data_IF_928993764021
#
_entry.id   IF_928993764021
#
_cell.length_a   1.000
_cell.length_b   1.000
_cell.length_c   1.000
_cell.angle_alpha   90.00
_cell.angle_beta   90.00
_cell.angle_gamma   90.00
#
_symmetry.space_group_name_H-M   'P 1'
#
loop_
_entity.id
_entity.type
_entity.pdbx_description
1 polymer ?
#
# COMPACT_ATOMS: atom_id res chain seq x y z
N UNK A 1 -13.34 2.09 13.15
CA UNK A 1 -15.14 2.20 13.24
C UNK A 1 -14.98 2.99 14.11
N UNK A 2 -16.21 4.17 14.10
CA UNK A 2 -16.53 4.98 15.07
C UNK A 2 -18.15 4.94 15.10
N UNK A 3 -18.88 5.10 15.98
CA UNK A 3 -20.35 4.96 16.34
C UNK A 3 -20.42 6.01 17.11
N UNK A 4 -21.94 6.66 16.98
CA UNK A 4 -21.97 7.81 17.62
C UNK A 4 -23.23 6.94 19.26
N UNK A 5 -22.88 7.98 20.41
CA UNK A 5 -23.95 7.19 21.39
C UNK A 5 -25.13 7.93 21.29
N UNK A 6 -25.79 8.74 20.75
CA UNK A 6 -26.99 9.45 21.01
C UNK A 6 -28.03 8.61 19.54
N UNK A 7 -27.41 8.67 18.61
CA UNK A 7 -27.85 8.51 17.23
C UNK A 7 -27.57 6.92 17.01
N UNK A 8 -26.69 6.29 17.82
CA UNK A 8 -26.43 4.96 17.15
C UNK A 8 -25.86 5.19 15.32
N UNK A 9 -25.15 5.97 15.27
CA UNK A 9 -25.04 6.07 14.04
C UNK A 9 -23.87 5.36 13.62
N UNK A 10 -23.31 4.69 12.81
CA UNK A 10 -21.97 4.27 12.57
C UNK A 10 -21.45 4.75 11.36
N UNK A 11 -20.07 4.70 11.59
CA UNK A 11 -19.41 5.28 10.52
C UNK A 11 -17.99 4.04 10.28
N UNK A 12 -17.48 3.65 9.03
CA UNK A 12 -16.23 2.30 8.94
C UNK A 12 -15.94 2.94 7.72
N UNK A 13 -14.37 2.78 7.98
CA UNK A 13 -13.16 2.43 6.60
C UNK A 13 -12.42 0.93 7.07
N UNK A 14 -12.08 0.51 6.11
CA UNK A 14 -11.85 -0.86 6.10
C UNK A 14 -9.82 -0.13 5.38
N UNK A 15 -8.86 -0.78 6.48
CA UNK A 15 -7.52 -0.37 5.94
C UNK A 15 -6.56 -1.37 6.22
N UNK A 16 -5.48 -1.47 5.61
CA UNK A 16 -4.97 -3.24 5.62
C UNK A 16 -4.11 -3.66 6.95
N UNK A 17 -3.79 -2.48 7.73
CA UNK A 17 -3.49 -3.11 8.93
C UNK A 17 -3.79 -2.10 10.29
N UNK A 18 -3.34 -2.61 11.47
CA UNK A 18 -3.52 -1.78 12.57
C UNK A 18 -2.36 -1.03 13.39
N UNK A 19 -1.82 -0.33 12.09
CA UNK A 19 -0.57 0.71 12.86
C UNK A 19 -1.09 1.97 13.15
N UNK A 20 -0.65 2.95 13.35
CA UNK A 20 -0.78 3.93 13.82
C UNK A 20 -1.20 5.06 12.46
N UNK A 21 -0.65 4.80 11.38
CA UNK A 21 -0.87 5.78 10.12
C UNK A 21 -2.23 5.45 9.18
N UNK A 22 -2.55 3.77 9.71
CA UNK A 22 -3.87 3.33 9.55
C UNK A 22 -4.77 3.67 10.19
N UNK A 23 -4.59 4.06 11.69
CA UNK A 23 -5.70 4.52 12.44
C UNK A 23 -5.78 5.86 12.02
N UNK A 24 -4.72 6.71 11.86
CA UNK A 24 -5.04 8.55 11.86
C UNK A 24 -6.04 8.38 10.35
N UNK A 25 -5.53 7.93 9.30
CA UNK A 25 -6.14 7.95 8.48
C UNK A 25 -7.44 7.83 7.97
N UNK A 26 -7.77 6.39 8.99
CA UNK A 26 -8.85 5.96 9.06
C UNK A 26 -10.02 6.46 10.05
N UNK A 27 -9.64 7.56 10.68
CA UNK A 27 -10.15 8.62 12.03
C UNK A 27 -10.48 9.86 10.66
N UNK A 28 -9.02 10.15 9.90
CA UNK A 28 -9.39 11.43 9.39
C UNK A 28 -10.88 11.27 8.15
N UNK A 29 -10.47 9.97 7.25
CA UNK A 29 -11.65 9.68 6.05
C UNK A 29 -12.95 9.47 6.96
N UNK A 30 -13.58 8.83 8.00
CA UNK A 30 -14.62 8.97 8.82
C UNK A 30 -14.76 10.13 8.74
N UNK A 31 -14.10 11.29 9.68
CA UNK A 31 -14.76 12.39 9.68
C UNK A 31 -15.02 13.26 8.89
N UNK A 32 -14.58 12.69 7.61
CA UNK A 32 -15.00 13.30 6.21
C UNK A 32 -16.43 12.45 5.92
N UNK A 33 -16.88 11.05 6.19
CA UNK A 33 -17.81 10.75 6.13
C UNK A 33 -19.06 11.52 7.03
N UNK A 34 -18.33 11.61 7.98
CA UNK A 34 -19.36 12.42 8.71
C UNK A 34 -19.65 14.04 8.90
N UNK A 35 -18.80 14.41 7.73
CA UNK A 35 -18.74 16.08 7.89
C UNK A 35 -18.20 17.09 8.82
N UNK A 36 -18.09 16.56 10.12
CA UNK A 36 -17.22 17.14 11.27
C UNK A 36 -16.82 16.43 12.08
N UNK A 37 -16.00 16.60 13.23
CA UNK A 37 -15.72 16.28 13.86
C UNK A 37 -16.34 16.09 15.59
N UNK A 38 -16.47 15.08 16.24
CA UNK A 38 -17.32 14.92 17.12
C UNK A 38 -16.20 15.99 18.42
N UNK A 39 -16.92 16.08 19.46
CA UNK A 39 -15.90 16.87 20.18
C UNK A 39 -15.54 16.01 21.17
N UNK A 40 -15.82 15.18 21.26
CA UNK A 40 -14.80 13.93 22.50
C UNK A 40 -14.79 12.49 22.17
N UNK A 41 -13.90 11.39 21.19
CA UNK A 41 -13.70 10.44 20.87
C UNK A 41 -13.22 9.55 22.26
N UNK A 42 -14.13 8.38 22.31
CA UNK A 42 -13.58 7.72 23.53
C UNK A 42 -12.70 6.60 22.40
N UNK A 43 -11.54 6.03 22.78
CA UNK A 43 -10.63 5.43 22.17
C UNK A 43 -10.44 4.11 23.25
N UNK A 44 -10.34 3.12 22.78
CA UNK A 44 -9.91 1.80 23.08
C UNK A 44 -8.55 1.85 23.65
N UNK A 45 -7.81 0.84 24.56
CA UNK A 45 -6.34 1.07 24.69
C UNK A 45 -5.77 0.35 23.69
N UNK A 46 -5.47 0.92 22.69
CA UNK A 46 -4.90 0.48 21.42
C UNK A 46 -3.54 1.08 21.72
N UNK A 47 -2.29 0.06 20.88
CA UNK A 47 -0.70 0.71 21.40
C UNK A 47 -0.71 1.79 20.42
N UNK A 48 -1.43 2.01 19.38
CA UNK A 48 -1.83 3.22 18.47
C UNK A 48 -1.73 4.46 18.31
N UNK A 49 -2.65 4.43 19.85
CA UNK A 49 -3.03 5.98 20.57
C UNK A 49 -2.72 5.89 21.60
N UNK A 50 -2.27 4.80 22.52
CA UNK A 50 -1.89 4.57 23.80
C UNK A 50 -0.46 4.05 24.19
N UNK A 51 0.53 5.06 24.68
CA UNK A 51 1.47 4.31 25.33
C UNK A 51 1.11 3.57 26.25
N UNK A 52 0.67 4.07 27.68
CA UNK A 52 0.30 3.61 29.29
C UNK A 52 -1.16 3.65 28.96
N UNK A 53 -1.98 2.89 29.38
CA UNK A 53 -3.29 2.77 29.73
C UNK A 53 -3.70 3.60 31.30
N UNK A 54 -4.45 3.91 31.35
CA UNK A 54 -5.28 5.15 32.72
C UNK A 54 -5.00 3.74 33.51
N UNK A 55 -4.46 4.58 34.74
CA UNK A 55 -4.49 3.82 36.25
C UNK A 55 -5.25 4.15 36.98
N UNK A 56 -5.76 3.77 38.23
CA UNK A 56 -6.35 4.09 39.33
C UNK A 56 -6.19 5.58 39.67
N UNK A 57 -4.50 6.16 39.79
CA UNK A 57 -3.96 7.24 40.05
C UNK A 57 -3.15 8.44 38.79
N UNK A 58 -3.48 7.67 37.73
CA UNK A 58 -3.07 8.51 36.45
C UNK A 58 -3.22 8.33 35.14
N UNK A 59 -3.52 9.21 34.28
CA UNK A 59 -4.63 9.25 32.81
C UNK A 59 -3.96 9.13 32.63
N UNK A 60 -3.96 8.17 31.10
CA UNK A 60 -3.74 7.48 29.86
C UNK A 60 -3.15 8.44 29.64
N UNK A 61 -1.60 7.49 28.97
CA UNK A 61 -0.31 8.45 28.06
C UNK A 61 -0.84 7.92 26.63
N UNK A 62 -0.91 9.10 25.96
CA UNK A 62 -1.49 9.01 24.43
C UNK A 62 0.15 9.24 23.66
N UNK A 63 0.07 8.70 22.42
CA UNK A 63 1.55 8.89 21.34
C UNK A 63 1.26 10.01 21.23
N UNK A 64 2.56 10.74 20.90
CA UNK A 64 2.94 12.22 20.49
C UNK A 64 2.26 12.78 19.15
N UNK A 65 1.87 11.84 18.37
CA UNK A 65 1.10 11.61 16.98
C UNK A 65 -0.15 11.62 17.24
N UNK A 66 -0.32 10.69 18.06
CA UNK A 66 -2.06 10.88 18.26
C UNK A 66 -2.52 12.11 18.83
N UNK A 67 -2.01 12.50 19.80
CA UNK A 67 -1.70 14.30 20.64
C UNK A 67 -2.04 15.07 19.32
N UNK A 68 -0.98 15.28 18.84
CA UNK A 68 -1.02 16.26 17.59
C UNK A 68 -1.98 16.26 16.67
N UNK A 69 -2.81 15.07 16.21
CA UNK A 69 -3.57 14.64 15.36
C UNK A 69 -4.68 15.82 16.21
N UNK A 70 -5.10 14.73 17.79
CA UNK A 70 -6.36 15.54 18.38
C UNK A 70 -6.24 17.01 18.37
N UNK A 71 -5.33 17.33 18.51
CA UNK A 71 -5.24 18.78 18.81
C UNK A 71 -5.70 19.82 17.26
N UNK A 72 -5.19 18.75 16.46
CA UNK A 72 -5.38 19.78 14.91
C UNK A 72 -7.23 19.50 14.61
N UNK A 73 -7.86 18.79 15.03
CA UNK A 73 -9.34 18.05 14.65
C UNK A 73 -9.58 18.85 15.84
N UNK A 74 -9.24 19.18 17.03
CA UNK A 74 -9.82 19.69 18.41
C UNK A 74 -10.49 19.14 19.24
N UNK A 75 -10.78 17.89 18.83
CA UNK A 75 -11.51 17.06 19.51
C UNK A 75 -10.63 16.66 20.83
N UNK A 76 -10.93 16.27 22.24
CA UNK A 76 -10.92 15.59 23.07
C UNK A 76 -10.92 13.83 23.42
N UNK A 77 -9.92 13.39 23.88
CA UNK A 77 -9.82 11.82 23.79
C UNK A 77 -10.05 11.52 25.33
N UNK A 78 -11.39 10.48 25.55
CA UNK A 78 -11.22 9.58 26.32
C UNK A 78 -10.83 7.80 26.73
N UNK A 79 -9.61 7.92 27.23
CA UNK A 79 -9.81 6.46 27.46
C UNK A 79 -10.77 5.46 27.84
N UNK A 80 -10.67 3.99 27.46
CA UNK A 80 -11.79 3.12 28.32
C UNK A 80 -10.85 2.93 30.07
N UNK A 81 -11.76 2.89 30.86
CA UNK A 81 -10.91 2.26 32.30
C UNK A 81 -10.70 0.82 32.03
N UNK A 82 -9.36 0.65 32.73
CA UNK A 82 -9.34 -0.93 32.85
C UNK A 82 -10.42 -1.80 33.25
N UNK A 83 -10.45 -3.12 32.47
CA UNK A 83 -11.51 -3.92 32.80
C UNK A 83 -12.82 -3.67 32.59
N UNK A 84 -12.98 -2.29 32.24
CA UNK A 84 -14.84 -2.15 32.09
C UNK A 84 -15.70 -2.33 30.66
N UNK A 85 -15.38 -4.19 31.03
CA UNK A 85 -16.10 -4.46 29.20
C UNK A 85 -17.23 -3.79 28.98
N UNK A 86 -18.70 -3.28 29.92
CA UNK A 86 -19.74 -3.09 29.84
C UNK A 86 -19.22 -1.78 28.68
N UNK A 87 -18.61 -0.73 29.20
CA UNK A 87 -18.32 0.60 28.34
C UNK A 87 -17.76 0.15 26.64
N UNK A 88 -17.51 -1.12 26.45
CA UNK A 88 -17.10 -1.58 25.11
C UNK A 88 -17.89 -2.74 24.27
N UNK A 89 -19.19 -2.84 24.66
CA UNK A 89 -19.72 -4.31 24.29
C UNK A 89 -20.91 -3.24 22.99
N UNK A 90 -21.08 -1.89 23.20
CA UNK A 90 -21.94 -1.30 22.16
C UNK A 90 -20.94 -0.95 20.73
N UNK A 91 -19.45 -0.49 21.13
CA UNK A 91 -18.48 -1.02 19.83
C UNK A 91 -18.52 -2.02 19.49
N UNK A 92 -17.91 -3.48 20.12
CA UNK A 92 -17.96 -4.47 19.66
C UNK A 92 -19.15 -5.51 18.83
N UNK A 93 -20.22 -4.83 19.27
CA UNK A 93 -21.54 -5.96 18.80
C UNK A 93 -21.47 -4.80 17.39
N UNK A 94 -21.06 -3.99 17.60
CA UNK A 94 -21.30 -3.26 15.65
C UNK A 94 -20.10 -3.58 15.20
N UNK A 95 -18.69 -3.73 15.53
CA UNK A 95 -17.84 -4.04 15.02
C UNK A 95 -18.61 -5.72 14.23
N UNK A 96 -18.81 -6.59 15.17
CA UNK A 96 -19.51 -7.89 14.65
C UNK A 96 -20.47 -7.71 13.68
N UNK A 97 -21.30 -6.80 13.82
CA UNK A 97 -22.42 -6.34 13.01
C UNK A 97 -22.03 -6.70 11.65
N UNK A 98 -20.76 -5.05 11.41
CA UNK A 98 -20.06 -5.08 10.24
C UNK A 98 -19.73 -6.14 9.51
N UNK A 99 -18.71 -6.74 10.43
CA UNK A 99 -17.95 -8.17 9.98
C UNK A 99 -19.25 -9.00 9.13
N UNK A 100 -20.20 -9.53 10.31
CA UNK A 100 -21.30 -10.20 9.70
C UNK A 100 -21.97 -9.67 8.17
N UNK A 101 -22.10 -8.51 8.34
CA UNK A 101 -23.02 -8.00 7.51
C UNK A 101 -22.56 -8.16 6.09
N UNK A 102 -21.09 -7.36 6.35
CA UNK A 102 -20.43 -6.86 5.33
C UNK A 102 -19.57 -7.73 4.40
N UNK A 103 -19.35 -8.75 5.61
CA UNK A 103 -17.97 -9.49 5.06
C UNK A 103 -18.50 -10.85 5.08
N UNK A 104 -19.73 -11.00 4.75
CA UNK A 104 -19.95 -12.32 5.04
C UNK A 104 -19.46 -13.51 4.35
N UNK A 105 -19.57 -12.72 2.93
CA UNK A 105 -19.03 -12.55 1.29
C UNK A 105 -17.67 -12.44 1.23
N UNK A 106 -16.31 -12.94 0.45
CA UNK A 106 -15.37 -12.59 0.58
C UNK A 106 -15.76 -11.27 -0.46
N UNK A 107 -15.44 -9.76 -0.04
CA UNK A 107 -15.54 -8.75 -0.72
C UNK A 107 -15.03 -9.04 -2.18
N UNK A 108 -15.57 -8.41 -3.23
CA UNK A 108 -15.37 -8.35 -4.59
C UNK A 108 -14.41 -6.45 -4.64
N UNK A 109 -13.05 -6.35 -4.31
CA UNK A 109 -12.47 -5.31 -4.67
C UNK A 109 -11.31 -4.70 -5.39
N UNK A 110 -11.68 -3.88 -6.01
CA UNK A 110 -10.26 -3.64 -7.12
C UNK A 110 -9.67 -2.99 -6.12
N UNK A 111 -9.95 -2.54 -5.19
CA UNK A 111 -8.65 -1.55 -4.14
C UNK A 111 -9.56 -1.10 -3.24
N UNK A 112 -8.69 -0.50 -2.25
CA UNK A 112 -9.72 -0.36 -0.50
C UNK A 112 -10.36 1.14 -1.19
N UNK A 113 -10.15 2.04 -1.68
CA UNK A 113 -11.09 3.12 -1.90
C UNK A 113 -12.45 2.62 -2.63
N UNK A 114 -12.33 1.62 -2.87
CA UNK A 114 -13.58 0.85 -3.81
C UNK A 114 -14.49 0.27 -2.55
N UNK A 115 -13.60 -0.21 -2.29
CA UNK A 115 -14.28 -1.23 -0.95
C UNK A 115 -15.34 -0.17 0.44
N UNK A 116 -14.12 1.31 0.33
CA UNK A 116 -14.21 2.04 1.50
C UNK A 116 -15.97 2.29 1.08
N UNK A 117 -16.29 2.42 -0.77
CA UNK A 117 -16.95 3.75 -0.74
C UNK A 117 -18.30 2.66 -0.99
N UNK A 118 -18.50 1.18 -1.12
CA UNK A 118 -19.27 0.41 -0.75
C UNK A 118 -20.05 -0.19 0.83
N UNK A 119 -18.23 0.25 1.78
CA UNK A 119 -18.79 0.42 3.41
C UNK A 119 -19.58 1.49 3.86
N UNK A 120 -19.31 2.39 2.63
CA UNK A 120 -20.07 3.93 3.26
C UNK A 120 -21.03 3.63 2.64
N UNK A 121 -21.56 3.57 1.51
CA UNK A 121 -23.21 3.02 1.23
C UNK A 121 -23.84 2.55 1.87
N UNK A 122 -23.06 0.93 2.28
CA UNK A 122 -24.24 0.28 2.91
C UNK A 122 -24.46 0.53 4.68
N UNK A 123 -23.30 1.63 5.42
CA UNK A 123 -23.47 2.78 6.55
C UNK A 123 -24.85 3.68 6.50
N UNK A 124 -24.63 4.41 4.96
CA UNK A 124 -25.67 5.25 5.09
C UNK A 124 -26.74 4.49 4.65
N UNK A 125 -27.33 3.47 3.99
CA UNK A 125 -28.65 2.45 4.03
C UNK A 125 -28.85 1.92 5.14
N UNK A 126 -28.17 1.53 6.25
CA UNK A 126 -27.90 1.03 7.64
C UNK A 126 -28.69 2.14 8.31
N UNK A 127 -28.38 3.95 8.04
CA UNK A 127 -28.79 4.94 9.26
C UNK A 127 -30.40 5.13 8.77
N UNK A 128 -30.62 4.70 7.43
CA UNK A 128 -32.07 4.58 7.16
C UNK A 128 -33.18 4.22 7.59
N UNK A 129 -32.71 2.67 8.63
CA UNK A 129 -33.76 2.49 9.48
C UNK A 129 -34.15 2.77 11.12
N UNK A 130 -34.80 2.37 11.75
CA UNK A 130 -35.70 2.84 12.95
C UNK A 130 -34.20 2.46 14.03
N UNK A 131 -33.94 3.51 15.22
CA UNK A 131 -33.63 3.63 15.98
C UNK A 131 -34.00 2.65 17.03
N UNK A 132 -33.07 1.92 18.06
CA UNK A 132 -33.72 0.49 18.46
C UNK A 132 -34.53 0.51 19.38
N UNK A 133 -33.94 2.12 20.35
CA UNK A 133 -35.37 2.35 21.84
C UNK A 133 -35.79 3.56 21.17
N UNK A 134 -35.62 4.57 20.00
CA UNK A 134 -36.29 5.91 19.52
C UNK A 134 -36.91 5.68 18.33
N UNK A 135 -38.07 6.10 18.47
CA UNK A 135 -39.64 5.67 17.25
C UNK A 135 -39.01 6.75 16.15
N UNK A 136 -37.66 6.86 15.61
CA UNK A 136 -36.96 7.43 14.73
C UNK A 136 -36.22 6.70 14.01
N UNK A 137 -35.38 7.33 12.66
CA UNK A 137 -34.70 6.98 11.71
C UNK A 137 -33.13 7.08 12.73
N UNK A 138 -32.04 6.64 12.34
CA UNK A 138 -30.78 6.83 13.34
C UNK A 138 -30.37 7.38 12.38
N UNK A 139 -30.80 8.14 10.86
CA UNK A 139 -29.92 9.30 9.84
C UNK A 139 -31.20 10.53 11.12
N UNK A 140 -32.25 10.34 11.00
CA UNK A 140 -32.99 11.72 11.52
C UNK A 140 -32.35 12.13 12.56
N UNK A 141 -31.83 11.15 13.58
CA UNK A 141 -30.73 11.75 14.98
C UNK A 141 -29.72 12.02 15.27
N UNK A 142 -29.30 11.08 14.20
CA UNK A 142 -27.29 11.59 13.10
C UNK A 142 -27.49 13.45 13.03
N UNK A 143 -28.56 13.70 12.62
CA UNK A 143 -28.53 15.30 11.96
C UNK A 143 -29.07 16.20 13.14
N UNK A 144 -29.54 15.64 14.25
CA UNK A 144 -29.16 16.42 15.44
C UNK A 144 -27.85 16.61 16.42
N UNK A 145 -27.39 15.40 16.08
CA UNK A 145 -26.35 15.08 17.19
C UNK A 145 -25.06 15.85 16.11
N UNK A 146 -24.93 15.85 14.62
CA UNK A 146 -24.13 16.45 14.34
C UNK A 146 -24.13 17.79 14.64
N UNK A 147 -24.99 18.72 14.77
CA UNK A 147 -25.22 20.25 14.84
C UNK A 147 -24.21 20.31 16.35
N UNK A 148 -24.01 19.09 17.28
CA UNK A 148 -22.98 19.54 18.09
C UNK A 148 -21.76 18.97 18.49
N UNK A 149 -21.21 18.64 16.37
CA UNK A 149 -20.32 18.29 16.76
C UNK A 149 -19.26 19.60 15.99
N UNK A 150 -17.60 19.80 15.91
CA UNK A 150 -16.76 20.56 15.13
C UNK A 150 -16.85 20.53 13.90
N UNK A 151 -16.90 21.84 13.26
CA UNK A 151 -16.50 21.84 11.72
C UNK A 151 -14.97 21.22 11.41
N UNK A 152 -15.12 20.51 10.01
CA UNK A 152 -13.72 19.76 10.01
C UNK A 152 -12.92 21.00 9.85
N UNK A 153 -11.03 21.03 9.98
CA UNK A 153 -10.71 21.92 9.51
C UNK A 153 -10.62 22.05 8.04
N UNK A 154 -9.76 23.19 7.31
CA UNK A 154 -9.68 23.65 6.15
C UNK A 154 -8.60 22.83 5.77
N UNK A 155 -7.78 22.56 6.11
CA UNK A 155 -6.45 21.26 5.84
C UNK A 155 -6.24 19.78 6.58
N UNK A 156 -6.44 19.26 6.08
CA UNK A 156 -6.09 17.47 6.58
C UNK A 156 -4.55 17.64 7.20
N UNK A 157 -4.97 17.05 8.58
CA UNK A 157 -3.51 17.04 9.16
C UNK A 157 -2.31 15.67 8.38
N UNK A 158 -1.21 15.77 7.82
CA UNK A 158 -0.60 14.91 7.08
C UNK A 158 -0.61 13.74 7.86
N UNK A 159 -0.87 12.61 7.65
CA UNK A 159 -0.49 11.54 8.23
C UNK A 159 0.58 10.72 7.46
N UNK A 160 1.88 10.76 8.14
CA UNK A 160 2.57 9.88 8.05
C UNK A 160 3.63 9.67 8.64
N UNK A 161 5.06 8.65 8.81
CA UNK A 161 5.50 8.10 9.95
C UNK A 161 7.23 8.34 8.92
N UNK A 162 7.85 8.85 9.78
CA UNK A 162 9.25 9.00 9.15
C UNK A 162 10.31 8.23 10.18
N UNK A 163 11.22 7.40 9.50
CA UNK A 163 11.86 6.16 10.16
C UNK A 163 13.04 6.53 9.40
N UNK A 164 13.93 6.38 10.13
CA UNK A 164 15.63 6.18 9.34
C UNK A 164 16.29 4.84 9.55
N UNK A 165 16.12 4.17 8.41
CA UNK A 165 16.41 2.98 7.88
C UNK A 165 18.22 2.84 7.49
N UNK A 166 18.62 1.62 7.73
CA UNK A 166 19.99 1.27 6.87
C UNK A 166 19.28 0.09 6.22
N UNK A 167 20.28 0.00 5.22
CA UNK A 167 20.12 -1.55 4.10
C UNK A 167 20.89 -2.49 4.54
N UNK A 168 20.90 -3.35 4.27
CA UNK A 168 21.73 -4.49 4.90
C UNK A 168 22.37 -4.88 3.69
N UNK A 169 23.80 -5.82 3.59
CA UNK A 169 24.80 -6.20 2.85
C UNK A 169 23.88 -6.95 1.65
N UNK A 170 22.61 -7.39 1.46
CA UNK A 170 21.78 -7.74 0.69
C UNK A 170 20.71 -6.68 -0.24
N UNK A 171 21.36 -5.43 0.41
CA UNK A 171 20.20 -4.12 -0.36
C UNK A 171 18.61 -4.04 0.62
N UNK A 172 18.50 -5.06 1.28
CA UNK A 172 16.97 -5.10 1.76
C UNK A 172 16.79 -3.73 3.40
N UNK A 173 15.74 -3.70 2.81
CA UNK A 173 15.29 -2.41 3.96
C UNK A 173 14.15 -3.27 5.14
N UNK A 174 13.72 -3.27 6.04
CA UNK A 174 12.93 -3.94 6.97
C UNK A 174 11.72 -2.62 7.27
N UNK A 175 10.68 -2.77 6.73
CA UNK A 175 9.47 -2.30 6.94
C UNK A 175 8.19 -3.06 6.95
N UNK A 176 7.25 -2.53 8.28
CA UNK A 176 7.08 -3.39 8.61
C UNK A 176 6.93 -4.91 8.91
N UNK A 177 7.75 -5.31 9.14
CA UNK A 177 8.26 -6.64 9.45
C UNK A 177 8.27 -7.14 7.98
N UNK A 178 8.64 -6.92 7.31
CA UNK A 178 8.83 -7.56 5.50
C UNK A 178 10.46 -6.93 5.56
N UNK A 179 10.99 -7.73 4.91
CA UNK A 179 12.11 -7.48 4.04
C UNK A 179 11.85 -6.65 2.21
N UNK A 180 12.34 -5.56 2.60
CA UNK A 180 12.08 -5.11 0.70
C UNK A 180 13.81 -4.45 -0.04
N UNK A 181 13.72 -5.18 -1.08
CA UNK A 181 14.82 -4.98 -1.50
C UNK A 181 15.15 -3.68 -2.03
N UNK A 182 15.80 -2.61 -2.05
CA UNK A 182 15.94 -1.56 -3.01
C UNK A 182 17.10 -1.42 -3.75
N UNK A 183 17.16 -1.26 -4.18
CA UNK A 183 18.29 -1.98 -5.42
C UNK A 183 19.40 -0.46 -5.23
N UNK A 184 20.82 -0.70 -4.75
CA UNK A 184 21.77 0.23 -4.58
C UNK A 184 21.92 1.10 -3.29
N UNK A 185 20.64 -0.03 -2.22
CA UNK A 185 20.45 0.93 -0.78
C UNK A 185 21.63 1.29 -0.26
N UNK A 186 22.54 0.14 -0.42
CA UNK A 186 23.73 0.41 0.76
C UNK A 186 24.64 1.33 0.05
N UNK A 187 24.95 2.50 -0.76
CA UNK A 187 25.61 3.18 -1.29
C UNK A 187 25.11 4.14 -0.32
N UNK A 188 24.15 4.46 0.09
CA UNK A 188 23.45 5.42 0.94
C UNK A 188 23.67 5.99 2.43
N UNK A 189 24.13 4.55 2.61
CA UNK A 189 23.78 4.40 3.86
C UNK A 189 22.84 4.02 4.55
N UNK A 190 22.29 6.05 5.78
CA UNK A 190 21.27 5.74 6.61
C UNK A 190 20.51 6.85 5.68
N UNK A 191 19.58 6.66 5.74
CA UNK A 191 18.11 7.23 4.30
C UNK A 191 16.82 6.96 5.51
N UNK A 192 15.97 8.14 4.72
CA UNK A 192 14.21 8.21 5.22
C UNK A 192 13.71 7.50 4.70
N UNK A 193 12.58 6.44 5.66
CA UNK A 193 11.76 6.10 5.04
C UNK A 193 10.51 6.96 5.53
N UNK A 194 9.45 7.56 4.56
CA UNK A 194 8.12 8.23 4.98
C UNK A 194 7.27 7.10 4.54
N UNK A 195 6.63 6.72 5.41
CA UNK A 195 5.47 5.88 5.36
C UNK A 195 4.00 6.55 5.70
N UNK A 196 3.40 6.28 4.52
CA UNK A 196 1.85 6.48 4.48
C UNK A 196 1.04 5.49 4.86
N UNK A 197 -0.39 5.35 5.26
CA UNK A 197 -0.87 4.30 5.21
C UNK A 197 -1.07 2.98 4.20
N UNK A 198 -0.78 3.48 3.26
CA UNK A 198 -0.70 2.66 1.64
C UNK A 198 0.97 2.80 0.58
N UNK A 199 1.57 3.56 1.13
CA UNK A 199 2.36 3.91 0.09
C UNK A 199 4.12 3.95 1.42
N UNK A 200 4.93 3.86 0.67
CA UNK A 200 6.49 4.07 1.00
C UNK A 200 7.45 4.67 0.55
N UNK A 201 7.94 5.62 0.39
CA UNK A 201 9.11 6.75 0.24
C UNK A 201 9.98 6.62 0.91
N UNK A 202 11.85 6.12 -0.17
CA UNK A 202 13.14 6.25 0.30
C UNK A 202 13.21 7.87 0.37
N UNK A 203 13.89 8.14 0.79
CA UNK A 203 14.47 9.42 0.84
C UNK A 203 16.29 9.09 1.18
N UNK A 204 17.17 9.84 0.24
CA UNK A 204 18.42 10.13 0.88
C UNK A 204 17.77 11.32 1.79
N UNK A 205 19.39 11.64 2.50
CA UNK A 205 19.24 12.94 3.25
C UNK A 205 19.23 14.51 2.68
N UNK A 206 20.24 14.32 1.14
CA UNK A 206 20.20 14.97 -0.17
C UNK A 206 18.62 15.62 -0.46
N UNK A 207 17.79 14.72 0.00
CA UNK A 207 16.18 14.71 -0.74
C UNK A 207 15.71 14.11 -1.84
N UNK A 208 16.78 13.18 -2.50
CA UNK A 208 16.43 12.34 -3.24
C UNK A 208 15.70 11.44 -3.16
N UNK A 209 14.65 10.94 -4.21
CA UNK A 209 14.01 9.62 -3.93
C UNK A 209 14.42 8.84 -4.87
N UNK A 210 14.91 7.89 -3.89
CA UNK A 210 15.47 6.21 -4.47
C UNK A 210 14.56 6.07 -5.14
N UNK A 211 13.32 5.53 -4.33
CA UNK A 211 12.01 4.64 -4.57
C UNK A 211 10.74 4.64 -3.59
N UNK A 212 10.21 4.43 -4.68
CA UNK A 212 8.52 4.83 -3.99
C UNK A 212 7.65 3.83 -4.48
N UNK A 213 7.22 2.75 -3.62
CA UNK A 213 6.01 2.18 -3.31
C UNK A 213 5.15 1.55 -2.57
N UNK A 214 4.13 1.02 -2.70
CA UNK A 214 3.22 0.28 -1.70
C UNK A 214 3.44 -0.22 -0.89
N UNK A 215 2.64 -0.05 0.42
CA UNK A 215 3.30 -0.44 1.65
C UNK A 215 2.90 -2.38 1.91
N UNK A 216 4.33 -3.15 2.30
CA UNK A 216 4.21 -4.73 2.11
C UNK A 216 3.10 -4.94 3.17
N UNK A 217 1.75 -5.00 2.75
CA UNK A 217 0.87 -5.46 3.70
C UNK A 217 0.39 -6.77 3.61
N UNK A 218 -0.05 -6.92 2.13
CA UNK A 218 -0.73 -8.09 1.23
C UNK A 218 0.05 -8.45 0.40
N UNK A 219 0.62 -7.71 -0.72
CA UNK A 219 0.85 -8.45 -1.80
C UNK A 219 2.82 -8.72 -1.27
N UNK A 220 3.12 -9.65 -1.41
CA UNK A 220 4.70 -9.78 -1.68
C UNK A 220 5.25 -10.00 -2.84
N UNK A 221 4.57 -10.02 -3.85
CA UNK A 221 4.95 -9.48 -5.27
C UNK A 221 5.42 -8.04 -5.70
N UNK A 222 6.33 -7.60 -6.29
CA UNK A 222 6.57 -6.16 -6.82
C UNK A 222 6.82 -6.73 -8.42
N UNK A 223 7.31 -5.51 -8.83
CA UNK A 223 7.67 -4.77 -10.02
C UNK A 223 9.03 -4.94 -9.82
N UNK A 224 9.62 -5.34 -10.68
CA UNK A 224 11.10 -5.22 -11.06
C UNK A 224 10.90 -3.27 -11.47
N UNK A 225 12.18 -2.83 -10.85
CA UNK A 225 12.29 -1.63 -12.06
C UNK A 225 12.97 -1.86 -12.94
N UNK A 226 12.93 -2.62 -14.00
CA UNK A 226 14.07 -3.17 -14.72
C UNK A 226 14.96 -2.16 -15.63
N UNK A 227 14.43 -0.52 -16.20
CA UNK A 227 15.20 0.01 -16.67
C UNK A 227 16.45 0.94 -15.59
N UNK A 228 15.99 0.87 -14.28
CA UNK A 228 17.57 1.26 -12.99
C UNK A 228 18.29 -0.08 -12.97
N UNK A 229 17.77 -1.19 -13.21
CA UNK A 229 18.49 -2.37 -13.32
C UNK A 229 19.68 -2.37 -14.39
N UNK A 230 19.00 -2.41 -15.65
CA UNK A 230 19.42 -2.55 -17.05
C UNK A 230 20.99 -1.19 -17.09
N UNK A 231 20.28 -0.04 -16.67
CA UNK A 231 21.34 0.90 -16.87
C UNK A 231 22.28 0.25 -15.56
N UNK A 232 22.38 -0.21 -14.76
CA UNK A 232 23.31 -0.83 -13.66
C UNK A 232 24.07 -2.06 -14.49
N UNK A 233 23.45 -2.42 -15.54
CA UNK A 233 24.07 -4.00 -16.12
C UNK A 233 24.90 -3.25 -17.04
N UNK A 234 24.89 -2.21 -17.70
CA UNK A 234 25.41 -1.13 -19.15
C UNK A 234 27.00 -1.09 -18.09
N UNK A 235 26.89 -0.54 -17.51
CA UNK A 235 28.21 -0.62 -16.73
C UNK A 235 29.12 -1.65 -15.76
N UNK A 236 28.67 -2.98 -16.22
CA UNK A 236 29.64 -4.15 -15.40
C UNK A 236 28.89 -5.44 -16.45
N UNK A 237 28.61 -5.14 -17.99
CA UNK A 237 28.33 -6.06 -19.07
C UNK A 237 28.95 -7.44 -18.54
N UNK A 238 29.72 -7.97 -18.16
CA UNK A 238 30.48 -9.66 -18.01
C UNK A 238 30.16 -10.04 -17.12
N UNK A 239 29.07 -9.49 -16.46
CA UNK A 239 28.67 -9.89 -14.40
C UNK A 239 26.99 -9.94 -14.83
N UNK A 240 26.35 -9.72 -15.62
CA UNK A 240 24.99 -9.80 -15.50
C UNK A 240 24.32 -11.08 -15.82
N UNK A 241 24.86 -12.24 -15.71
CA UNK A 241 24.38 -13.31 -15.82
C UNK A 241 24.18 -13.83 -14.22
N UNK A 242 24.99 -13.40 -13.62
CA UNK A 242 24.92 -13.39 -11.85
C UNK A 242 24.45 -12.33 -11.07
N UNK A 243 23.48 -11.63 -12.04
CA UNK A 243 22.38 -10.40 -11.44
C UNK A 243 21.33 -11.16 -10.69
N UNK A 244 21.18 -11.04 -9.36
CA UNK A 244 19.90 -11.35 -8.25
C UNK A 244 18.70 -11.67 -9.42
N UNK A 245 18.75 -10.32 -10.83
CA UNK A 245 17.44 -10.07 -11.59
C UNK A 245 17.83 -10.97 -12.86
N UNK A 246 18.52 -11.59 -13.15
CA UNK A 246 18.89 -12.54 -14.23
C UNK A 246 17.53 -13.57 -14.69
N UNK A 247 17.32 -14.05 -13.54
CA UNK A 247 16.19 -15.47 -13.20
C UNK A 247 14.90 -14.88 -13.73
N UNK A 248 14.83 -13.69 -13.55
CA UNK A 248 13.28 -13.15 -13.63
C UNK A 248 13.18 -12.60 -14.81
N UNK A 249 14.19 -12.05 -15.81
CA UNK A 249 14.10 -11.77 -16.87
C UNK A 249 12.82 -12.88 -17.88
N UNK A 250 12.31 -12.19 -18.76
CA UNK A 250 11.43 -12.99 -19.67
C UNK A 250 12.36 -13.99 -20.43
N UNK A 251 12.03 -14.68 -20.99
CA UNK A 251 12.64 -16.08 -21.57
C UNK A 251 13.31 -15.63 -22.63
N UNK A 252 12.43 -15.02 -23.50
CA UNK A 252 13.03 -14.29 -24.90
C UNK A 252 13.81 -13.15 -24.88
N UNK A 253 13.74 -12.25 -23.59
CA UNK A 253 14.69 -10.85 -23.43
C UNK A 253 15.77 -11.63 -23.09
N UNK A 254 16.17 -12.68 -21.71
CA UNK A 254 17.26 -13.21 -21.04
C UNK A 254 18.26 -13.95 -22.59
N UNK A 255 17.31 -15.00 -23.65
CA UNK A 255 17.72 -15.13 -24.78
C UNK A 255 18.78 -13.92 -25.43
N UNK A 256 17.87 -13.48 -25.69
CA UNK A 256 18.02 -12.08 -26.37
C UNK A 256 19.57 -11.47 -25.71
N UNK A 257 19.79 -11.42 -24.47
CA UNK A 257 20.74 -11.13 -23.76
C UNK A 257 21.98 -11.86 -23.49
N UNK A 258 21.73 -13.58 -23.91
CA UNK A 258 23.10 -14.44 -23.89
C UNK A 258 23.49 -14.19 -24.84
N UNK A 259 24.49 -12.97 -24.78
CA UNK A 259 25.72 -12.99 -26.28
C UNK A 259 26.95 -12.88 -25.50
N UNK A 260 28.17 -13.17 -26.25
CA UNK A 260 29.11 -13.55 -25.82
C UNK A 260 29.95 -12.21 -26.15
N UNK A 261 30.02 -11.53 -27.39
CA UNK A 261 30.18 -10.12 -27.97
C UNK A 261 29.88 -9.32 -26.55
N UNK A 262 30.68 -8.57 -25.73
CA UNK A 262 30.21 -7.34 -25.03
C UNK A 262 29.58 -5.76 -25.98
N UNK A 263 29.70 -5.84 -26.89
CA UNK A 263 29.86 -4.50 -27.92
C UNK A 263 28.19 -4.64 -28.29
N UNK A 264 27.95 -5.98 -28.76
CA UNK A 264 26.65 -6.28 -29.20
C UNK A 264 25.58 -6.20 -27.97
N UNK A 265 25.97 -6.79 -26.88
CA UNK A 265 25.21 -6.77 -25.74
C UNK A 265 25.16 -5.33 -24.96
N UNK A 266 25.88 -4.48 -25.17
CA UNK A 266 25.96 -3.01 -25.03
C UNK A 266 24.57 -2.56 -25.75
N UNK A 267 24.62 -2.80 -26.70
CA UNK A 267 23.89 -1.94 -27.96
C UNK A 267 22.38 -2.72 -27.44
N UNK A 268 21.71 -4.30 -27.42
CA UNK A 268 21.38 -4.96 -27.05
C UNK A 268 20.33 -4.35 -25.83
N UNK A 269 20.99 -4.05 -24.61
CA UNK A 269 20.75 -3.54 -23.35
C UNK A 269 19.95 -2.23 -23.74
N UNK A 270 20.89 -0.56 -24.44
CA UNK A 270 20.41 0.36 -25.25
C UNK A 270 19.16 0.33 -25.50
N UNK A 271 19.12 -1.00 -26.36
CA UNK A 271 17.99 -0.99 -27.28
C UNK A 271 16.77 -1.12 -26.37
N UNK A 272 16.63 -2.39 -25.50
CA UNK A 272 15.59 -2.19 -24.31
C UNK A 272 15.75 -1.54 -23.62
N UNK A 273 16.59 -0.24 -22.94
CA UNK A 273 16.06 0.73 -22.17
C UNK A 273 15.60 1.41 -23.05
N UNK A 274 15.65 1.90 -24.27
CA UNK A 274 14.56 3.03 -25.30
C UNK A 274 13.71 2.00 -25.45
N UNK A 275 12.91 0.68 -25.75
CA UNK A 275 12.06 0.36 -25.55
C UNK A 275 11.01 0.17 -24.27
N UNK A 276 11.57 0.71 -23.06
CA UNK A 276 11.35 0.30 -21.57
C UNK A 276 10.56 1.65 -21.53
N UNK A 277 11.21 2.69 -21.97
CA UNK A 277 10.45 4.14 -22.04
C UNK A 277 8.95 3.60 -22.66
N UNK A 278 9.06 3.35 -23.38
CA UNK A 278 6.88 3.37 -23.65
C UNK A 278 6.32 2.24 -23.76
N UNK A 279 7.52 1.39 -23.08
CA UNK A 279 6.47 0.05 -23.11
C UNK A 279 6.92 -0.73 -21.60
N UNK A 280 6.23 -1.50 -21.30
CA UNK A 280 6.11 -2.37 -20.19
C UNK A 280 7.03 -3.72 -20.43
N UNK A 281 7.85 -4.11 -19.41
CA UNK A 281 8.00 -5.36 -19.66
C UNK A 281 7.31 -6.37 -19.92
N UNK A 282 6.32 -6.79 -19.58
CA UNK A 282 5.37 -7.67 -20.07
C UNK A 282 4.99 -7.62 -21.13
N UNK A 283 4.49 -6.67 -22.37
CA UNK A 283 4.21 -6.17 -23.32
C UNK A 283 5.50 -6.25 -24.28
N UNK A 284 6.49 -6.02 -23.63
CA UNK A 284 7.97 -6.33 -24.65
C UNK A 284 8.21 -7.41 -24.60
N UNK A 285 7.60 -8.69 -23.51
CA UNK A 285 7.85 -9.93 -23.90
C UNK A 285 6.83 -10.66 -24.80
N UNK A 286 5.47 -10.29 -24.59
CA UNK A 286 4.87 -10.89 -25.92
C UNK A 286 4.67 -10.11 -26.76
N UNK A 287 4.98 -9.02 -27.31
CA UNK A 287 5.50 -8.23 -28.39
C UNK A 287 6.98 -8.06 -29.24
N UNK A 288 7.56 -9.14 -28.45
CA UNK A 288 9.13 -9.27 -28.49
C UNK A 288 9.75 -8.90 -30.42
N UNK A 289 8.75 -9.96 -30.56
CA UNK A 289 9.75 -9.88 -32.30
C UNK A 289 9.25 -8.96 -32.88
N UNK A 290 7.94 -7.87 -33.09
CA UNK A 290 7.78 -7.00 -33.55
C UNK A 290 8.43 -5.79 -33.19
N UNK A 291 8.55 -5.43 -31.71
CA UNK A 291 9.24 -4.46 -31.18
C UNK A 291 10.81 -4.70 -31.51
N UNK A 292 11.49 -5.39 -31.16
CA UNK A 292 12.39 -5.42 -31.67
C UNK A 292 13.05 -5.71 -33.53
N UNK A 293 12.49 -5.84 -33.71
CA UNK A 293 12.10 -6.02 -35.80
C UNK A 293 12.27 -4.96 -36.29
N UNK A 294 11.20 -3.89 -35.75
CA UNK A 294 10.59 -2.74 -36.80
C UNK A 294 11.69 -1.75 -36.54
N UNK A 295 13.17 -2.01 -35.94
CA UNK A 295 14.48 -0.72 -36.52
C UNK A 295 15.07 -1.48 -37.15
N UNK A 296 15.05 -3.32 -37.92
CA UNK A 296 15.86 -3.93 -38.48
C UNK A 296 15.48 -3.92 -40.02
N UNK A 297 15.01 -2.38 -40.48
CA UNK A 297 15.12 -2.68 -41.80
C UNK A 297 16.29 -1.80 -42.30
N UNK A 298 17.49 -0.93 -41.73
CA UNK A 298 18.31 -0.47 -42.13
C UNK A 298 19.79 -1.67 -41.91
N UNK A 299 19.74 -2.51 -41.41
CA UNK A 299 20.59 -3.58 -41.58
C UNK A 299 20.13 -5.40 -41.93
N UNK A 300 20.46 -5.35 -43.34
CA UNK A 300 20.01 -7.05 -43.73
C UNK A 300 21.40 -7.38 -43.75
N UNK A 301 21.30 -8.96 -42.81
CA UNK A 301 21.99 -10.34 -42.64
C UNK A 301 21.14 -11.42 -41.93
N UNK A 302 20.45 -11.63 -42.17
CA UNK A 302 20.17 -13.45 -42.05
C UNK A 302 20.36 -13.93 -40.65
N UNK A 303 19.00 -14.04 -40.03
CA UNK A 303 18.98 -14.69 -38.96
C UNK A 303 16.98 -15.65 -39.32
N UNK A 304 16.72 -16.63 -39.64
CA UNK A 304 15.27 -16.68 -39.69
C UNK A 304 14.87 -17.14 -38.60
N UNK A 305 14.42 -16.39 -37.53
CA UNK A 305 14.18 -16.72 -35.86
C UNK A 305 12.91 -17.92 -36.06
N UNK A 306 12.14 -17.43 -37.41
CA UNK A 306 10.76 -18.57 -37.01
C UNK A 306 10.94 -19.70 -37.26
N UNK A 307 12.13 -20.44 -37.66
CA UNK A 307 12.51 -21.72 -37.97
C UNK A 307 12.70 -22.16 -36.48
N UNK A 308 13.47 -21.37 -35.24
CA UNK A 308 13.90 -21.79 -34.27
C UNK A 308 12.54 -22.18 -32.94
N UNK A 309 11.66 -21.69 -33.28
CA UNK A 309 10.32 -21.76 -32.69
C UNK A 309 10.09 -22.73 -33.36
N UNK A 310 9.99 -23.78 -33.96
CA UNK A 310 9.40 -25.02 -34.83
C UNK A 310 10.57 -26.18 -34.43
N UNK A 311 11.48 -25.99 -33.52
CA UNK A 311 12.49 -26.94 -33.12
C UNK A 311 12.01 -27.07 -31.57
N UNK A 312 11.60 -25.94 -30.88
CA UNK A 312 11.21 -25.83 -29.15
C UNK A 312 9.90 -26.62 -29.32
N UNK A 313 9.14 -26.44 -30.32
CA UNK A 313 7.75 -27.26 -29.99
C UNK A 313 7.77 -28.91 -30.38
N UNK A 314 9.01 -29.39 -31.24
CA UNK A 314 9.26 -31.06 -31.21
C UNK A 314 9.83 -31.19 -29.65
N UNK A 315 10.46 -30.61 -29.32
CA UNK A 315 11.47 -30.93 -27.99
C UNK A 315 10.58 -31.59 -26.98
N UNK A 316 9.08 -30.50 -27.14
CA UNK A 316 8.13 -30.94 -26.01
C UNK A 316 7.36 -32.09 -25.90
N UNK A 317 7.63 -32.94 -27.24
CA UNK A 317 6.49 -33.94 -27.67
C UNK A 317 7.22 -35.56 -27.19
N UNK A 318 8.53 -35.14 -26.65
CA UNK A 318 9.26 -36.61 -26.52
C UNK A 318 9.95 -36.97 -25.13
N UNK A 319 8.98 -36.73 -24.23
CA UNK A 319 9.26 -37.72 -23.12
C UNK A 319 8.24 -38.01 -22.76
N UNK A 320 8.13 -39.25 -22.73
CA UNK A 320 6.95 -40.33 -21.97
C UNK A 320 7.81 -40.82 -20.78
N UNK A 321 7.81 -41.02 -19.97
CA UNK A 321 7.30 -41.76 -18.72
C UNK A 321 8.00 -41.29 -17.38
#
# INVERSE_FOLDING_TARGET
MLSTPFSNAGFAVALPSENQECLLTGMKEIFKQMGCVPKTIRIDNMTTAVIKPKSKFKDAKLTNEFLQFAMHYGFNVQTCNPASGHEKGSVENKVGYVRYNFFSETPKMKDFSSLNKDLEQRMVKKRKEKHYEKIRTIESLWKEEKKSCLELPDEDYPVFKEVLVRANKMNEIKLDNTLIHIHNSWRHGEVYAYLTWDKYRIITRNGEIIQEDFRPYVTRKRAIDWPTILRDWKQRLSKITYSRYWKYLPGRIQSYLSVDDLRLLYQRLDRLLGLLSVHTMIELNERFYELISEEYEESLSDVNWQGYDALTQVAAKGVKV
#
